data_IF_015037415545
#
_entry.id   IF_015037415545
#
_cell.length_a   1.000
_cell.length_b   1.000
_cell.length_c   1.000
_cell.angle_alpha   90.00
_cell.angle_beta   90.00
_cell.angle_gamma   90.00
#
_symmetry.space_group_name_H-M   'P 1'
#
loop_
_entity.id
_entity.type
_entity.pdbx_description
1 polymer ?
#
# COMPACT_ATOMS: atom_id res chain seq x y z
N UNK A 1 9.77 -30.73 -0.24
CA UNK A 1 9.75 -30.43 -1.37
C UNK A 1 10.50 -29.23 -1.68
N UNK A 2 11.76 -29.44 -2.93
CA UNK A 2 11.84 -28.20 -3.43
C UNK A 2 11.01 -26.95 -4.18
N UNK A 3 11.72 -25.84 -4.59
CA UNK A 3 10.97 -25.10 -5.64
C UNK A 3 10.96 -25.71 -7.18
N UNK A 4 12.02 -25.87 -7.34
CA UNK A 4 12.84 -26.39 -8.70
C UNK A 4 11.98 -28.39 -8.76
N UNK A 5 11.67 -28.85 -8.00
CA UNK A 5 10.68 -29.74 -8.19
C UNK A 5 9.36 -29.63 -8.36
N UNK A 6 8.99 -28.34 -7.51
CA UNK A 6 7.48 -28.01 -7.94
C UNK A 6 7.22 -27.32 -9.36
N UNK A 7 7.89 -27.42 -9.37
CA UNK A 7 8.00 -26.07 -11.00
C UNK A 7 8.06 -27.33 -12.16
N UNK A 8 8.90 -28.11 -12.01
CA UNK A 8 8.85 -28.97 -12.98
C UNK A 8 7.90 -30.35 -12.91
N UNK A 9 6.86 -30.60 -12.27
CA UNK A 9 5.62 -30.99 -12.03
C UNK A 9 4.56 -30.04 -12.35
N UNK A 10 4.41 -28.80 -11.86
CA UNK A 10 3.49 -27.86 -12.78
C UNK A 10 3.44 -28.08 -14.01
N UNK A 11 4.83 -27.96 -14.65
CA UNK A 11 5.14 -27.69 -15.87
C UNK A 11 4.50 -29.35 -17.05
N UNK A 12 4.12 -30.54 -16.01
CA UNK A 12 3.74 -31.93 -16.76
C UNK A 12 2.62 -31.73 -16.83
N UNK A 13 1.72 -30.85 -16.13
CA UNK A 13 0.18 -30.99 -15.84
C UNK A 13 -0.40 -30.41 -17.10
N UNK A 14 -1.33 -30.84 -17.33
CA UNK A 14 -2.49 -30.21 -18.82
C UNK A 14 -2.48 -28.94 -18.92
N UNK A 15 -3.20 -28.51 -19.94
CA UNK A 15 -3.20 -26.99 -19.84
C UNK A 15 -4.61 -26.67 -18.84
N UNK A 16 -5.58 -27.06 -18.66
CA UNK A 16 -6.85 -27.22 -17.79
C UNK A 16 -6.33 -27.33 -16.16
N UNK A 17 -5.34 -28.57 -16.10
CA UNK A 17 -4.87 -28.73 -14.72
C UNK A 17 -3.93 -27.66 -14.15
N UNK A 18 -3.48 -27.05 -15.02
CA UNK A 18 -2.56 -25.73 -15.02
C UNK A 18 -3.45 -24.67 -14.79
N UNK A 19 -4.13 -24.67 -15.30
CA UNK A 19 -5.66 -22.95 -15.23
C UNK A 19 -6.27 -23.35 -13.90
N UNK A 20 -6.61 -24.48 -13.85
CA UNK A 20 -6.91 -25.09 -12.62
C UNK A 20 -5.62 -24.60 -10.84
N UNK A 21 -4.64 -24.82 -11.03
CA UNK A 21 -3.79 -24.86 -10.11
C UNK A 21 -3.19 -23.23 -10.15
N UNK A 22 -3.43 -22.22 -11.43
CA UNK A 22 -3.18 -20.85 -11.18
C UNK A 22 -4.56 -20.55 -10.06
N UNK A 23 -5.48 -20.78 -10.46
CA UNK A 23 -6.76 -20.06 -10.06
C UNK A 23 -6.77 -20.56 -8.18
N UNK A 24 -6.10 -21.49 -8.18
CA UNK A 24 -6.10 -21.99 -6.76
C UNK A 24 -5.01 -21.30 -6.06
N UNK A 25 -3.81 -20.71 -7.01
CA UNK A 25 -2.90 -20.19 -6.03
C UNK A 25 -3.15 -18.71 -5.88
N UNK A 26 -3.99 -18.34 -6.83
CA UNK A 26 -4.48 -16.82 -6.66
C UNK A 26 -5.42 -16.96 -5.80
N UNK A 27 -6.28 -17.93 -5.69
CA UNK A 27 -7.32 -18.17 -4.45
C UNK A 27 -6.81 -18.04 -3.06
N UNK A 28 -5.61 -18.81 -3.50
CA UNK A 28 -5.14 -18.69 -1.59
C UNK A 28 -4.26 -17.65 -1.36
N UNK A 29 -3.67 -16.83 -2.51
CA UNK A 29 -2.98 -15.83 -2.57
C UNK A 29 -3.58 -14.37 -2.36
N UNK A 30 -4.81 -14.79 -3.14
CA UNK A 30 -6.11 -13.45 -2.30
C UNK A 30 -6.22 -14.16 -1.28
N UNK A 31 -5.04 -13.32 -0.35
CA UNK A 31 -5.61 -12.50 1.10
C UNK A 31 -6.85 -12.21 0.63
N UNK A 32 -7.97 -12.42 1.50
CA UNK A 32 -9.28 -11.90 1.45
C UNK A 32 -8.40 -10.36 1.67
N UNK A 33 -8.97 -9.09 0.51
CA UNK A 33 -9.03 -7.71 1.15
C UNK A 33 -10.07 -8.26 1.74
N UNK A 34 -10.15 -7.93 3.50
CA UNK A 34 -11.05 -8.23 4.04
C UNK A 34 -11.33 -7.17 3.76
N UNK A 35 -12.87 -6.71 3.55
CA UNK A 35 -13.55 -5.78 3.28
C UNK A 35 -12.97 -4.85 4.60
N UNK A 36 -12.40 -4.37 4.86
CA UNK A 36 -12.33 -3.78 6.33
C UNK A 36 -13.20 -2.69 5.86
N UNK A 37 -14.39 -2.27 6.98
CA UNK A 37 -15.30 -1.64 6.27
C UNK A 37 -14.29 -0.87 7.14
N UNK A 38 -13.62 0.01 6.37
CA UNK A 38 -12.94 1.50 7.09
C UNK A 38 -14.26 2.47 7.09
N UNK A 39 -14.10 3.15 8.44
CA UNK A 39 -14.95 4.28 8.47
C UNK A 39 -14.88 5.58 7.58
N UNK A 40 -13.58 5.58 8.24
CA UNK A 40 -12.67 7.17 7.73
C UNK A 40 -11.78 6.55 6.62
N UNK A 41 -11.27 5.57 6.04
CA UNK A 41 -10.89 5.29 4.64
C UNK A 41 -11.22 5.17 3.19
N UNK A 42 -11.18 5.25 2.38
CA UNK A 42 -12.20 5.10 1.23
C UNK A 42 -10.70 4.54 0.05
N UNK A 43 -11.07 4.06 -1.32
CA UNK A 43 -10.53 3.60 -2.30
C UNK A 43 -11.02 4.86 -2.88
N UNK A 44 -10.43 5.74 -3.69
CA UNK A 44 -10.40 6.29 -4.61
C UNK A 44 -9.81 5.67 -6.39
N UNK A 45 -10.76 6.19 -7.03
CA UNK A 45 -9.94 5.64 -8.61
C UNK A 45 -8.64 6.68 -9.03
N UNK A 46 -7.53 6.19 -8.99
CA UNK A 46 -6.02 7.05 -9.75
C UNK A 46 -5.68 5.92 -10.42
N UNK A 47 -4.97 6.63 -11.28
CA UNK A 47 -4.15 5.86 -12.74
C UNK A 47 -3.54 4.78 -12.19
N UNK A 48 -2.90 4.83 -11.15
CA UNK A 48 -1.72 3.66 -10.47
C UNK A 48 -1.66 3.63 -9.01
N UNK A 49 -2.56 4.46 -8.42
CA UNK A 49 -2.25 4.30 -6.49
C UNK A 49 -3.32 3.45 -6.42
N UNK A 50 -2.76 2.79 -5.06
CA UNK A 50 -4.13 2.29 -4.47
C UNK A 50 -4.27 2.42 -3.28
N UNK A 51 -3.41 3.14 -2.27
CA UNK A 51 -3.95 4.04 -1.28
C UNK A 51 -5.17 4.11 -0.86
N UNK A 52 -4.75 4.19 0.59
CA UNK A 52 -6.62 4.42 0.77
C UNK A 52 -6.47 6.30 1.20
N UNK A 53 -7.50 6.38 1.16
CA UNK A 53 -7.85 8.29 1.59
C UNK A 53 -8.61 8.50 2.59
N UNK A 54 -8.22 9.45 3.09
CA UNK A 54 -9.29 10.18 4.70
C UNK A 54 -10.34 10.56 3.18
N UNK A 55 -11.81 9.62 3.72
CA UNK A 55 -13.58 10.03 3.57
C UNK A 55 -13.41 11.21 3.76
N UNK A 56 -13.98 12.35 2.82
CA UNK A 56 -14.02 13.81 2.58
C UNK A 56 -12.92 14.17 2.18
N UNK A 57 -11.55 13.88 2.37
CA UNK A 57 -10.57 14.78 2.33
C UNK A 57 -9.74 14.45 0.73
N UNK A 58 -8.69 15.02 0.43
CA UNK A 58 -8.11 14.80 -0.87
C UNK A 58 -6.80 14.30 -0.19
N UNK A 59 -6.72 13.86 0.98
CA UNK A 59 -5.16 13.00 2.01
C UNK A 59 -4.88 12.01 2.02
N UNK A 60 -4.11 11.43 1.79
CA UNK A 60 -4.14 10.16 1.77
C UNK A 60 -3.40 9.50 3.64
N UNK A 61 -3.97 8.43 3.69
CA UNK A 61 -3.69 7.81 5.15
C UNK A 61 -1.83 7.71 5.68
N UNK A 62 -1.36 7.56 4.55
CA UNK A 62 0.33 7.74 4.87
C UNK A 62 1.23 8.86 4.86
N UNK A 63 -0.07 9.84 4.39
CA UNK A 63 0.86 11.69 4.65
C UNK A 63 0.65 11.74 5.96
N UNK A 64 -0.53 11.27 6.84
CA UNK A 64 -0.49 12.01 7.91
C UNK A 64 0.35 11.12 9.01
N UNK A 65 0.37 9.41 8.46
CA UNK A 65 1.31 8.31 9.03
C UNK A 65 2.93 8.93 8.83
N UNK A 66 3.42 9.00 8.04
CA UNK A 66 4.66 9.97 7.93
C UNK A 66 5.01 11.02 8.99
N UNK A 67 3.77 12.33 8.91
CA UNK A 67 4.10 13.25 9.42
C UNK A 67 4.28 13.01 11.28
N UNK A 68 3.43 11.60 11.45
CA UNK A 68 2.87 11.67 13.01
C UNK A 68 4.32 11.18 13.35
N UNK A 69 5.17 10.47 12.46
CA UNK A 69 6.28 9.40 12.73
C UNK A 69 7.47 10.23 12.19
N UNK A 70 7.43 11.06 11.60
CA UNK A 70 8.91 12.55 11.68
C UNK A 70 8.31 13.03 12.97
N UNK A 71 7.58 13.71 13.11
CA UNK A 71 7.69 14.48 13.86
C UNK A 71 7.27 14.30 16.10
N UNK A 72 7.43 12.67 15.93
CA UNK A 72 7.22 11.98 16.99
C UNK A 72 5.40 12.68 17.79
N UNK A 73 4.02 12.71 17.21
CA UNK A 73 3.29 13.06 17.55
C UNK A 73 2.42 11.78 18.06
N UNK A 74 1.92 11.79 19.02
CA UNK A 74 0.64 11.00 19.56
C UNK A 74 -0.19 11.11 19.03
N UNK A 75 -1.79 10.35 19.12
CA UNK A 75 -2.38 10.14 18.26
C UNK A 75 -3.41 11.41 18.78
N UNK A 76 -3.54 11.89 19.66
CA UNK A 76 -4.19 12.87 20.18
C UNK A 76 -4.09 14.16 19.49
N UNK A 77 -2.45 14.48 19.91
CA UNK A 77 -1.61 15.24 18.55
C UNK A 77 -1.93 15.73 17.17
N UNK A 78 -1.90 14.18 16.68
CA UNK A 78 -2.49 13.88 15.20
C UNK A 78 -3.66 14.64 14.98
N UNK A 79 -4.50 13.89 15.77
CA UNK A 79 -6.04 14.20 15.86
C UNK A 79 -6.34 15.83 15.53
N UNK A 80 -6.04 16.49 16.58
CA UNK A 80 -5.72 18.14 16.68
C UNK A 80 -5.37 18.97 15.60
N UNK A 81 -4.04 17.85 15.35
CA UNK A 81 -3.23 19.08 14.79
C UNK A 81 -3.76 18.89 12.62
N UNK A 82 -4.25 17.91 12.68
CA UNK A 82 -4.87 17.32 11.31
C UNK A 82 -6.73 17.72 11.05
N UNK A 83 -7.08 18.12 12.57
CA UNK A 83 -8.40 18.63 12.55
C UNK A 83 -9.12 17.03 12.25
N UNK A 84 -8.80 16.08 12.68
CA UNK A 84 -9.75 14.65 12.24
C UNK A 84 -9.74 13.93 13.63
N UNK A 85 -11.08 13.55 13.61
CA UNK A 85 -11.75 12.54 14.92
C UNK A 85 -10.21 11.25 15.00
N UNK A 86 -10.35 11.00 16.19
CA UNK A 86 -8.99 10.23 17.24
C UNK A 86 -9.42 9.05 16.48
N UNK A 87 -10.80 8.49 16.24
CA UNK A 87 -10.51 7.13 15.63
C UNK A 87 -10.06 7.22 14.36
N UNK A 88 -10.43 8.11 13.57
CA UNK A 88 -9.87 8.00 12.22
C UNK A 88 -8.26 8.18 12.42
N UNK A 89 -7.80 8.36 13.45
CA UNK A 89 -5.98 8.57 13.32
C UNK A 89 -5.61 7.15 14.19
N UNK A 90 -6.63 6.34 14.27
CA UNK A 90 -5.97 4.75 14.86
C UNK A 90 -6.46 3.88 13.64
N UNK A 91 -7.61 4.66 12.76
CA UNK A 91 -7.40 3.55 11.30
C UNK A 91 -6.57 3.88 10.88
N UNK A 92 -5.86 4.99 10.71
CA UNK A 92 -5.03 5.86 9.71
C UNK A 92 -3.56 4.71 10.29
N UNK A 93 -3.56 4.79 11.18
CA UNK A 93 -1.82 4.26 12.28
C UNK A 93 -2.01 2.41 11.71
N UNK A 94 -3.39 1.73 11.99
CA UNK A 94 -3.28 0.24 11.58
C UNK A 94 -3.15 -0.27 10.00
N UNK A 95 -3.46 0.89 9.04
CA UNK A 95 -3.80 0.83 7.84
C UNK A 95 -2.49 0.99 7.43
N UNK A 96 -1.99 1.77 7.96
CA UNK A 96 -0.04 1.91 7.78
C UNK A 96 1.07 1.12 7.92
N UNK A 97 0.49 0.72 9.11
CA UNK A 97 1.40 -1.17 9.67
C UNK A 97 1.08 -1.87 8.98
N UNK A 98 -0.23 -2.24 8.53
CA UNK A 98 -0.89 -3.61 7.95
C UNK A 98 -0.09 -3.20 6.44
N UNK A 99 -0.04 -1.96 5.73
CA UNK A 99 0.25 -2.14 4.55
C UNK A 99 1.83 -1.51 3.80
N UNK A 100 2.57 -1.68 5.23
CA UNK A 100 3.85 -0.98 4.53
C UNK A 100 4.08 -1.36 3.28
N UNK A 101 4.25 -3.13 2.94
CA UNK A 101 4.76 -3.23 1.56
C UNK A 101 4.20 -2.13 0.15
N UNK A 102 2.98 -1.83 0.29
CA UNK A 102 1.73 -1.13 -0.22
C UNK A 102 2.74 0.02 -0.42
N UNK A 103 3.27 0.71 0.53
CA UNK A 103 3.26 2.48 0.70
C UNK A 103 4.53 2.17 -0.11
N UNK A 104 5.53 1.29 -0.17
CA UNK A 104 7.03 0.89 -0.32
C UNK A 104 6.66 1.18 -1.76
N UNK A 105 5.99 -0.19 -2.30
CA UNK A 105 5.83 -0.05 -3.86
C UNK A 105 5.17 1.30 -4.40
N UNK A 106 4.51 1.73 -3.50
CA UNK A 106 4.03 3.10 -4.48
C UNK A 106 4.93 4.51 -4.47
N UNK A 107 6.31 4.13 -3.13
CA UNK A 107 7.05 5.72 -2.99
C UNK A 107 7.82 4.92 -4.21
N UNK A 108 8.32 3.90 -4.76
CA UNK A 108 9.44 3.74 -5.99
C UNK A 108 8.67 3.73 -6.95
N UNK A 109 7.15 3.48 -7.02
CA UNK A 109 6.69 3.81 -8.86
C UNK A 109 6.43 5.38 -8.98
N UNK A 110 6.46 6.42 -7.78
CA UNK A 110 6.27 7.93 -7.58
C UNK A 110 7.44 8.63 -7.93
N UNK A 111 9.16 7.69 -7.50
CA UNK A 111 10.47 8.38 -7.61
C UNK A 111 10.69 7.96 -9.18
N UNK A 112 10.00 6.46 -9.77
CA UNK A 112 10.49 6.61 -11.21
C UNK A 112 9.38 7.12 -12.25
N UNK A 113 8.13 7.53 -11.87
CA UNK A 113 7.87 8.64 -12.74
C UNK A 113 8.15 9.88 -12.23
N UNK A 114 8.78 10.90 -11.43
CA UNK A 114 9.49 11.67 -11.11
C UNK A 114 10.60 11.83 -11.96
N UNK A 115 11.46 10.22 -11.92
CA UNK A 115 12.76 10.64 -12.76
C UNK A 115 12.56 10.58 -14.53
N UNK A 116 11.46 9.60 -14.77
CA UNK A 116 11.10 9.62 -16.40
C UNK A 116 10.83 11.38 -16.74
N UNK A 117 10.00 11.82 -15.69
CA UNK A 117 9.48 13.38 -15.67
C UNK A 117 11.27 14.42 -15.85
N UNK A 118 12.34 13.75 -15.60
CA UNK A 118 13.51 15.01 -15.69
C UNK A 118 13.60 15.74 -13.90
N UNK A 119 12.61 15.19 -13.06
CA UNK A 119 12.69 15.56 -11.76
C UNK A 119 13.93 14.95 -11.23
N UNK A 120 14.95 16.25 -10.62
CA UNK A 120 15.95 15.66 -9.95
C UNK A 120 15.39 15.31 -8.22
N UNK A 121 15.85 14.23 -7.90
CA UNK A 121 15.04 14.12 -6.59
C UNK A 121 16.28 14.49 -5.11
N UNK A 122 17.70 14.08 -5.38
CA UNK A 122 18.37 14.39 -4.53
C UNK A 122 18.95 16.21 -4.78
N UNK A 123 19.03 17.24 -3.74
CA UNK A 123 19.99 17.93 -4.02
C UNK A 123 21.20 17.89 -5.02
N UNK A 124 21.46 18.63 -5.76
CA UNK A 124 22.55 19.03 -5.93
C UNK A 124 23.17 19.67 -4.74
N UNK A 125 24.09 18.79 -4.50
CA UNK A 125 25.33 19.57 -3.12
C UNK A 125 25.90 20.65 -4.13
N UNK A 126 25.59 21.88 -4.06
CA UNK A 126 26.28 23.13 -4.53
C UNK A 126 27.04 23.51 -3.36
N UNK A 127 28.41 22.92 -3.88
CA UNK A 127 29.95 23.35 -2.53
C UNK A 127 29.93 24.54 -2.92
#
# INVERSE_FOLDING_TARGET
MSLQQLKEKACQLSVSDRLALLSAIVQSLQTTPEIENWQYLIARPHPWRKQLYIKGHKLLASTIWRDMTANHMSSEQASENWDLPLDAIYEVIDYCENNQELLKLEAEEERYRLEVKGVQLEPTNAA
#
